data_IF_554101760765
#
_entry.id   IF_554101760765
#
_cell.length_a   1.000
_cell.length_b   1.000
_cell.length_c   1.000
_cell.angle_alpha   90.00
_cell.angle_beta   90.00
_cell.angle_gamma   90.00
#
_symmetry.space_group_name_H-M   'P 1'
#
loop_
_entity.id
_entity.type
_entity.pdbx_description
1 polymer ?
#
# COMPACT_ATOMS: atom_id res chain seq x y z
N UNK A 1 34.27 -13.03 6.09
CA UNK A 1 33.32 -12.35 5.34
C UNK A 1 32.04 -13.28 5.46
N UNK A 2 30.74 -13.03 5.73
CA UNK A 2 29.70 -13.51 6.26
C UNK A 2 28.98 -13.60 4.69
N UNK A 3 28.66 -14.44 4.85
CA UNK A 3 27.81 -14.72 3.78
C UNK A 3 26.02 -14.82 4.07
N UNK A 4 25.85 -13.58 3.54
CA UNK A 4 23.82 -13.61 3.96
C UNK A 4 22.73 -13.67 2.79
N UNK A 5 22.17 -14.39 2.96
CA UNK A 5 21.00 -15.07 2.21
C UNK A 5 19.83 -13.93 2.11
N UNK A 6 19.09 -14.55 0.87
CA UNK A 6 17.58 -13.80 0.46
C UNK A 6 16.53 -14.70 1.42
N UNK A 7 16.04 -13.79 2.50
CA UNK A 7 15.47 -14.02 3.50
C UNK A 7 13.62 -14.44 2.55
N UNK A 8 12.89 -12.86 1.86
CA UNK A 8 11.79 -12.89 1.27
C UNK A 8 12.21 -13.56 -0.12
N UNK A 9 10.91 -13.91 -0.67
CA UNK A 9 11.23 -14.85 -1.96
C UNK A 9 11.00 -13.10 -3.07
N UNK A 10 10.54 -12.16 -3.09
CA UNK A 10 10.38 -10.80 -3.63
C UNK A 10 9.84 -11.47 -4.77
N UNK A 11 8.93 -12.16 -5.05
CA UNK A 11 8.16 -12.41 -6.47
C UNK A 11 6.76 -11.46 -6.67
N UNK A 12 6.57 -11.29 -7.84
CA UNK A 12 5.33 -10.09 -7.93
C UNK A 12 4.03 -10.79 -6.71
N UNK A 13 3.99 -12.04 -7.08
CA UNK A 13 2.67 -12.39 -5.88
C UNK A 13 3.05 -12.09 -4.52
N UNK A 14 4.42 -12.11 -3.65
CA UNK A 14 5.04 -11.60 -2.23
C UNK A 14 4.61 -10.25 -2.62
N UNK A 15 4.81 -9.09 -3.87
CA UNK A 15 4.91 -7.83 -3.42
C UNK A 15 3.08 -7.32 -3.58
N UNK A 16 2.32 -8.22 -4.40
CA UNK A 16 0.90 -8.17 -4.06
C UNK A 16 0.37 -8.05 -2.93
N UNK A 17 0.79 -9.60 -2.58
CA UNK A 17 0.00 -9.63 -0.94
C UNK A 17 0.34 -8.78 -0.16
N UNK A 18 1.50 -8.03 0.46
CA UNK A 18 2.21 -7.05 1.09
C UNK A 18 1.21 -5.76 0.58
N UNK A 19 0.91 -5.47 -0.26
CA UNK A 19 0.01 -4.43 -1.16
C UNK A 19 -1.15 -4.69 -0.69
N UNK A 20 -1.72 -5.56 -0.58
CA UNK A 20 -3.24 -5.91 0.13
C UNK A 20 -3.75 -6.26 1.34
N UNK A 21 -2.29 -6.24 2.24
CA UNK A 21 -2.74 -6.75 3.54
C UNK A 21 -2.08 -5.27 4.17
N UNK A 22 -1.16 -4.63 4.17
CA UNK A 22 -0.45 -3.48 4.93
C UNK A 22 -1.22 -2.29 4.59
N UNK A 23 -1.41 -1.88 5.45
CA UNK A 23 -2.16 -0.62 5.79
C UNK A 23 -0.65 0.74 5.48
N UNK A 24 -1.09 1.37 4.66
CA UNK A 24 -0.44 2.59 4.22
C UNK A 24 -0.70 3.69 5.73
N UNK A 25 0.60 4.56 5.82
CA UNK A 25 0.11 5.72 6.79
C UNK A 25 -0.17 6.90 6.50
N UNK A 26 -1.50 7.06 5.85
CA UNK A 26 -2.63 7.46 5.31
C UNK A 26 -2.70 8.93 5.93
N UNK A 27 -3.20 8.76 7.86
CA UNK A 27 -3.37 9.80 8.42
C UNK A 27 -2.22 10.30 8.64
N UNK A 28 -2.52 12.08 8.96
CA UNK A 28 -1.47 12.82 9.06
C UNK A 28 -0.37 13.03 7.79
N UNK A 29 -0.45 12.16 6.49
CA UNK A 29 -0.27 13.22 5.69
C UNK A 29 -0.23 13.52 4.37
N UNK A 30 0.37 14.68 4.63
CA UNK A 30 -0.06 15.82 3.27
C UNK A 30 0.07 14.97 2.29
N UNK A 31 1.17 14.07 1.19
CA UNK A 31 1.03 13.55 -0.05
C UNK A 31 -0.28 12.97 0.07
N UNK A 32 -1.11 12.00 1.11
CA UNK A 32 -2.37 11.74 0.96
C UNK A 32 -3.37 13.11 0.69
N UNK A 33 -3.22 14.39 0.88
CA UNK A 33 -4.56 15.19 1.13
C UNK A 33 -4.92 15.46 -0.43
N UNK A 34 -4.74 14.70 -1.56
CA UNK A 34 -5.68 14.51 -2.72
C UNK A 34 -7.03 13.57 -2.78
N UNK A 35 -6.83 12.57 -2.12
CA UNK A 35 -7.45 11.48 -1.75
C UNK A 35 -8.66 11.59 -0.88
N UNK A 36 -9.63 12.92 -1.37
CA UNK A 36 -10.30 13.30 -0.22
C UNK A 36 -11.52 12.25 0.29
N UNK A 37 -12.35 11.42 -0.58
CA UNK A 37 -13.28 11.08 -0.16
C UNK A 37 -12.52 9.23 0.91
N UNK A 38 -11.33 9.30 0.54
CA UNK A 38 -10.91 8.34 2.07
C UNK A 38 -10.64 8.57 3.14
N UNK A 39 -10.27 10.39 3.05
CA UNK A 39 -9.85 11.26 4.43
C UNK A 39 -11.47 10.79 5.14
N UNK A 40 -12.47 11.12 4.40
CA UNK A 40 -13.64 11.70 5.03
C UNK A 40 -14.69 10.68 5.43
N UNK A 41 -14.31 8.97 4.52
CA UNK A 41 -14.57 7.82 5.31
C UNK A 41 -14.04 7.44 6.61
N UNK A 42 -12.74 7.94 6.75
CA UNK A 42 -11.60 7.51 7.38
C UNK A 42 -12.19 8.16 8.76
N UNK A 43 -12.57 9.56 8.69
CA UNK A 43 -13.37 10.76 9.35
C UNK A 43 -14.60 10.15 10.26
N UNK A 44 -15.79 9.57 9.05
CA UNK A 44 -16.85 9.14 9.55
C UNK A 44 -16.80 7.89 10.09
N UNK A 45 -15.77 6.93 10.07
CA UNK A 45 -14.92 5.76 10.66
C UNK A 45 -16.02 4.50 9.99
N UNK A 46 -16.43 4.88 8.63
CA UNK A 46 -17.17 4.08 7.71
C UNK A 46 -15.80 2.96 7.35
N UNK A 47 -14.99 3.29 7.13
CA UNK A 47 -13.08 3.10 6.98
C UNK A 47 -12.44 2.77 7.75
N UNK A 48 -11.70 2.06 7.91
CA UNK A 48 -10.55 2.13 9.14
C UNK A 48 -9.23 2.10 9.01
N UNK A 49 -8.89 1.76 7.69
CA UNK A 49 -7.45 1.54 6.97
C UNK A 49 -7.68 1.65 5.37
N UNK A 50 -6.33 2.42 4.67
CA UNK A 50 -6.29 2.35 3.46
C UNK A 50 -4.84 1.32 3.43
N UNK A 51 -5.24 0.57 1.95
CA UNK A 51 -3.68 -0.01 1.79
C UNK A 51 -3.89 0.56 0.63
N UNK A 52 -2.45 -0.08 0.43
CA UNK A 52 -2.00 0.31 -1.43
C UNK A 52 -2.75 -0.32 -2.75
N UNK A 53 -3.49 -1.31 -2.29
CA UNK A 53 -4.37 -1.88 -3.38
C UNK A 53 -5.77 -0.40 -3.54
N UNK A 54 -6.45 -0.18 -2.91
CA UNK A 54 -6.98 0.79 -2.78
C UNK A 54 -7.07 2.38 -3.22
N UNK A 55 -5.54 2.20 -3.41
CA UNK A 55 -4.84 3.87 -4.05
C UNK A 55 -4.77 3.51 -5.47
N UNK A 56 -5.06 2.50 -5.95
CA UNK A 56 -4.33 1.87 -7.68
C UNK A 56 -3.16 1.76 -7.59
N UNK A 57 -1.83 0.67 -6.21
CA UNK A 57 -0.81 0.18 -6.34
C UNK A 57 -0.99 -0.91 -6.88
N UNK A 58 -2.36 -1.35 -7.82
CA UNK A 58 -1.71 -2.94 -8.31
C UNK A 58 -2.02 -2.91 -9.67
N UNK A 59 -2.40 -1.56 -10.22
CA UNK A 59 -2.23 -1.46 -11.80
C UNK A 59 -1.13 -1.68 -12.74
N UNK A 60 -1.40 -2.58 -13.57
CA UNK A 60 -0.02 -3.17 -14.13
C UNK A 60 1.14 -2.20 -14.90
N UNK A 61 1.14 -1.04 -14.84
CA UNK A 61 1.60 0.36 -15.36
C UNK A 61 2.23 0.90 -14.18
N UNK A 62 2.07 0.37 -13.47
CA UNK A 62 2.74 0.89 -12.30
C UNK A 62 3.53 0.17 -11.00
N UNK A 63 3.91 -1.17 -12.21
CA UNK A 63 4.95 -1.87 -11.54
C UNK A 63 5.84 -2.38 -13.03
N UNK A 64 5.02 -2.15 -14.12
CA UNK A 64 5.51 -2.77 -15.31
C UNK A 64 5.19 -1.93 -16.58
N UNK A 65 6.62 -1.03 -16.79
CA UNK A 65 6.61 0.31 -17.71
C UNK A 65 7.01 -0.53 -19.16
#
# INVERSE_FOLDING_TARGET
MDVLRQYSPLSMGWCINCHRQTDVKFQDNKYYDSYKTYHDELKAGTRKSVKVSDIGGLECQKCHY
#
